data_IF_676103963540
#
_entry.id   IF_676103963540
#
_cell.length_a   1.000
_cell.length_b   1.000
_cell.length_c   1.000
_cell.angle_alpha   90.00
_cell.angle_beta   90.00
_cell.angle_gamma   90.00
#
_symmetry.space_group_name_H-M   'P 1'
#
loop_
_entity.id
_entity.type
_entity.pdbx_description
1 polymer ?
#
# COMPACT_ATOMS: atom_id res chain seq x y z
N UNK A 1 13.75 16.02 32.70
CA UNK A 1 14.98 16.04 31.74
C UNK A 1 15.42 14.77 32.46
N UNK A 2 15.48 14.56 33.63
CA UNK A 2 15.75 13.34 34.42
C UNK A 2 15.45 12.09 33.41
N UNK A 3 14.01 12.27 33.74
CA UNK A 3 13.51 11.30 32.76
C UNK A 3 13.43 10.71 31.42
N UNK A 4 13.86 11.96 30.62
CA UNK A 4 14.70 11.20 29.09
C UNK A 4 15.62 10.94 29.17
N UNK A 5 16.68 10.89 30.02
CA UNK A 5 18.24 10.63 30.16
C UNK A 5 17.55 9.02 30.65
N UNK A 6 17.47 8.72 31.64
CA UNK A 6 17.06 7.52 31.80
C UNK A 6 16.07 6.27 31.09
N UNK A 7 15.30 7.14 30.24
CA UNK A 7 14.24 6.31 29.47
C UNK A 7 15.51 6.21 28.21
N UNK A 8 15.87 6.82 27.66
CA UNK A 8 17.09 7.17 26.63
C UNK A 8 17.98 6.28 26.82
N UNK A 9 18.89 5.68 27.66
CA UNK A 9 19.42 4.60 28.42
C UNK A 9 18.95 3.91 28.62
N UNK A 10 18.13 3.40 28.68
CA UNK A 10 17.07 2.31 28.78
C UNK A 10 16.93 1.65 27.43
N UNK A 11 16.42 2.76 26.72
CA UNK A 11 15.81 2.04 25.43
C UNK A 11 17.40 1.22 24.88
N UNK A 12 18.18 2.52 24.75
CA UNK A 12 19.23 2.10 24.27
C UNK A 12 19.88 0.78 24.13
N UNK A 13 19.68 0.61 25.46
CA UNK A 13 20.33 -1.14 26.17
C UNK A 13 19.27 -1.88 25.40
N UNK A 14 18.06 -1.30 25.79
CA UNK A 14 16.93 -2.34 25.31
C UNK A 14 17.52 -3.66 23.16
N UNK A 15 17.72 -1.85 22.32
CA UNK A 15 17.90 -1.71 20.93
C UNK A 15 18.88 -2.66 21.07
N UNK A 16 20.33 -2.27 22.04
CA UNK A 16 21.62 -3.27 22.03
C UNK A 16 21.34 -4.59 22.00
N UNK A 17 20.47 -5.21 22.60
CA UNK A 17 20.91 -6.61 23.29
C UNK A 17 19.93 -7.24 23.02
N UNK A 18 18.41 -6.61 23.25
CA UNK A 18 17.10 -7.49 23.57
C UNK A 18 16.25 -7.64 22.10
N UNK A 19 16.00 -6.44 21.87
CA UNK A 19 15.59 -6.48 20.29
C UNK A 19 16.08 -6.91 19.35
N UNK A 20 15.24 -8.01 18.48
CA UNK A 20 15.59 -8.28 17.07
C UNK A 20 14.80 -7.20 15.84
N UNK A 21 14.99 -6.53 15.17
CA UNK A 21 13.76 -5.67 14.70
C UNK A 21 13.61 -6.66 12.91
N UNK A 22 12.68 -7.56 13.68
CA UNK A 22 11.99 -7.79 11.76
C UNK A 22 11.69 -6.75 10.96
N UNK A 23 11.43 -5.93 11.00
CA UNK A 23 11.22 -4.61 10.14
C UNK A 23 11.60 -3.34 9.98
N UNK A 24 12.86 -2.77 8.70
CA UNK A 24 13.49 -1.82 8.59
C UNK A 24 12.54 -0.96 7.55
N UNK A 25 11.93 0.16 8.88
CA UNK A 25 11.26 1.17 7.73
C UNK A 25 11.83 2.27 6.67
N UNK A 26 13.16 2.38 6.94
CA UNK A 26 13.84 3.49 6.11
C UNK A 26 13.84 4.29 6.26
N UNK A 27 13.25 5.07 7.40
CA UNK A 27 12.83 6.18 7.88
C UNK A 27 11.69 7.52 7.50
N UNK A 28 10.24 6.46 7.32
CA UNK A 28 9.35 6.55 6.87
C UNK A 28 8.71 6.91 8.33
N UNK A 29 8.91 5.83 9.30
CA UNK A 29 8.55 6.85 10.80
C UNK A 29 8.69 7.52 11.14
N UNK A 30 10.19 8.58 10.98
CA UNK A 30 10.51 10.00 11.49
C UNK A 30 9.75 11.04 10.83
N UNK A 31 9.05 10.93 9.76
CA UNK A 31 8.38 11.86 8.68
C UNK A 31 6.86 12.03 9.43
N UNK A 32 6.54 10.59 10.18
CA UNK A 32 5.36 10.52 11.02
C UNK A 32 5.38 11.33 12.38
N UNK A 33 6.88 10.97 12.53
CA UNK A 33 6.69 11.66 14.76
C UNK A 33 7.07 13.14 14.23
N UNK A 34 7.56 13.97 12.80
CA UNK A 34 8.04 14.96 12.99
C UNK A 34 6.29 15.95 12.57
N UNK A 35 5.73 15.45 12.03
CA UNK A 35 4.33 15.74 11.92
C UNK A 35 3.19 15.67 13.21
N UNK A 36 3.69 14.94 14.02
CA UNK A 36 2.98 14.68 15.03
C UNK A 36 3.77 16.02 16.30
N UNK A 37 5.23 16.19 16.38
CA UNK A 37 5.86 17.41 16.79
C UNK A 37 5.50 18.45 16.27
N UNK A 38 5.68 18.81 15.11
CA UNK A 38 4.42 20.20 14.66
C UNK A 38 3.50 20.45 15.12
N UNK A 39 2.43 19.35 14.98
CA UNK A 39 0.88 19.66 15.17
C UNK A 39 0.91 20.05 16.88
N UNK A 40 1.91 19.32 17.56
CA UNK A 40 1.89 19.48 18.90
C UNK A 40 2.54 21.07 19.27
N UNK A 41 3.43 21.44 18.57
CA UNK A 41 3.97 22.98 18.89
C UNK A 41 3.09 23.77 17.81
N UNK A 42 2.25 24.20 17.38
CA UNK A 42 0.75 24.36 16.96
C UNK A 42 0.70 24.49 17.85
N UNK A 43 -0.49 23.69 18.46
CA UNK A 43 -1.49 23.65 19.66
C UNK A 43 -0.64 24.56 20.67
N UNK A 44 0.44 24.31 21.20
CA UNK A 44 1.21 24.77 22.32
C UNK A 44 1.17 26.31 21.87
N UNK A 45 1.76 26.95 21.27
CA UNK A 45 1.63 28.16 20.44
C UNK A 45 -0.08 28.72 21.03
N UNK A 46 -0.87 28.02 20.16
CA UNK A 46 -2.34 28.31 20.71
C UNK A 46 -2.59 28.68 21.97
N UNK A 47 -2.40 27.77 22.80
CA UNK A 47 -2.51 27.56 23.69
C UNK A 47 -1.82 28.75 24.65
N UNK A 48 -0.77 28.97 24.45
CA UNK A 48 0.23 29.78 24.81
C UNK A 48 -0.17 31.27 24.73
N UNK A 49 -0.35 31.70 23.44
CA UNK A 49 -1.85 32.98 23.52
C UNK A 49 -2.91 32.99 23.70
N UNK A 50 -3.97 31.80 23.61
CA UNK A 50 -4.95 32.05 24.73
C UNK A 50 -4.29 31.79 25.84
N UNK A 51 -3.41 32.21 26.50
CA UNK A 51 -2.82 31.85 28.29
C UNK A 51 -2.38 33.02 27.92
N UNK A 52 -2.30 34.17 27.72
CA UNK A 52 -1.61 34.83 27.56
C UNK A 52 -2.56 36.34 27.54
N UNK A 53 -3.30 36.08 27.09
CA UNK A 53 -5.06 36.53 26.40
C UNK A 53 -5.94 36.48 27.95
N UNK A 54 -5.98 36.00 28.40
CA UNK A 54 -6.42 35.83 30.08
C UNK A 54 -5.77 36.82 30.98
N UNK A 55 -4.11 36.48 31.05
CA UNK A 55 -3.17 36.96 31.81
C UNK A 55 -3.15 38.51 31.82
N UNK A 56 -3.64 39.77 31.07
CA UNK A 56 -3.52 41.01 30.82
C UNK A 56 -2.35 41.12 30.21
N UNK A 57 -1.84 40.30 29.17
CA UNK A 57 -0.73 40.19 28.89
C UNK A 57 -0.81 40.82 27.29
N UNK A 58 -1.68 41.95 26.98
CA UNK A 58 -2.79 42.22 25.88
C UNK A 58 -1.27 43.05 25.05
N UNK A 59 -0.26 43.58 25.75
CA UNK A 59 0.76 44.55 25.01
C UNK A 59 1.78 43.45 24.56
N UNK A 60 1.87 42.21 25.29
CA UNK A 60 3.37 41.07 24.74
C UNK A 60 2.35 40.59 23.65
N UNK A 61 1.03 39.85 23.13
CA UNK A 61 0.57 39.82 22.34
C UNK A 61 0.77 39.76 21.09
N UNK A 62 0.87 40.76 20.51
CA UNK A 62 1.21 41.09 18.88
C UNK A 62 2.56 41.01 18.97
N UNK A 63 3.55 40.70 19.72
CA UNK A 63 5.10 39.85 19.19
C UNK A 63 4.80 38.05 19.49
N UNK A 64 3.90 37.59 19.79
CA UNK A 64 3.53 36.00 19.59
C UNK A 64 2.88 36.00 18.70
N UNK A 65 2.07 37.03 18.22
CA UNK A 65 1.45 36.33 16.79
C UNK A 65 1.53 36.15 15.74
N UNK A 66 2.95 36.82 15.23
CA UNK A 66 3.87 35.82 14.32
C UNK A 66 4.75 34.65 14.46
N UNK A 67 4.47 34.03 15.67
CA UNK A 67 5.36 32.89 15.59
C UNK A 67 4.63 31.65 14.95
N UNK A 68 3.01 31.39 15.35
CA UNK A 68 2.27 30.13 14.46
C UNK A 68 2.37 30.13 13.40
N UNK A 69 2.54 31.45 12.46
CA UNK A 69 2.71 31.89 11.22
C UNK A 69 3.88 31.20 10.89
N UNK A 70 5.41 31.71 11.59
CA UNK A 70 6.60 31.32 11.43
C UNK A 70 6.74 29.56 11.32
N UNK A 71 5.93 29.21 12.07
CA UNK A 71 5.76 27.61 12.53
C UNK A 71 5.18 27.07 11.44
N UNK A 72 4.08 27.27 11.01
CA UNK A 72 3.31 26.94 10.03
C UNK A 72 4.18 27.17 8.32
N UNK A 73 4.72 28.11 8.10
CA UNK A 73 5.46 28.09 7.44
C UNK A 73 6.70 27.37 7.07
N UNK A 74 7.38 27.14 8.27
CA UNK A 74 8.38 26.36 8.37
C UNK A 74 8.24 25.00 7.85
N UNK A 75 6.90 24.62 8.60
CA UNK A 75 6.50 23.06 8.08
C UNK A 75 5.89 23.36 6.96
N UNK A 76 5.37 23.63 6.03
CA UNK A 76 5.07 23.67 4.49
C UNK A 76 6.08 23.62 3.88
N UNK A 77 7.44 24.36 4.24
CA UNK A 77 8.89 24.59 3.38
C UNK A 77 9.00 23.43 3.50
N UNK A 78 9.55 22.71 5.29
CA UNK A 78 10.25 21.11 5.18
C UNK A 78 9.32 19.91 4.60
N UNK A 79 8.06 20.32 5.02
CA UNK A 79 7.09 19.44 4.23
C UNK A 79 7.17 18.77 2.60
N UNK A 80 7.71 19.83 2.16
CA UNK A 80 8.16 19.95 0.42
C UNK A 80 9.27 19.41 0.21
N UNK A 81 10.38 19.79 1.20
CA UNK A 81 11.70 19.63 0.58
C UNK A 81 11.98 18.11 0.81
N UNK A 82 11.19 17.58 2.32
CA UNK A 82 11.94 16.55 2.80
C UNK A 82 11.16 15.02 2.83
N UNK A 83 9.48 15.20 2.49
CA UNK A 83 8.73 14.39 2.03
C UNK A 83 9.18 13.39 1.28
N UNK A 84 9.51 14.18 0.17
CA UNK A 84 10.13 13.13 -1.24
C UNK A 84 11.14 12.57 -1.48
N UNK A 85 12.13 12.76 -0.22
CA UNK A 85 13.20 12.46 0.13
C UNK A 85 12.74 10.97 1.05
N UNK A 86 11.86 11.11 1.88
CA UNK A 86 11.49 10.22 2.95
C UNK A 86 10.58 9.01 2.44
N UNK A 87 9.71 9.13 1.18
CA UNK A 87 8.76 8.70 0.42
C UNK A 87 9.85 7.35 -0.26
N UNK A 88 10.94 8.36 -1.31
CA UNK A 88 11.19 7.77 -2.16
C UNK A 88 12.86 7.43 -2.30
N UNK A 89 13.25 6.32 -2.39
CA UNK A 89 14.75 6.41 -2.86
C UNK A 89 15.24 6.59 -4.07
N UNK A 90 16.02 7.76 -3.82
CA UNK A 90 16.46 8.55 -5.43
C UNK A 90 17.17 7.68 -6.24
N UNK A 91 16.76 7.45 -7.29
CA UNK A 91 17.54 6.58 -8.55
C UNK A 91 18.73 6.50 -8.48
N UNK A 92 19.51 7.95 -8.39
CA UNK A 92 21.18 7.65 -8.57
C UNK A 92 21.56 6.62 -7.38
N UNK A 93 21.15 7.01 -5.82
CA UNK A 93 21.31 6.21 -5.25
C UNK A 93 21.00 4.95 -5.50
N UNK A 94 19.90 4.50 -5.88
CA UNK A 94 19.58 2.93 -6.09
C UNK A 94 20.30 2.87 -7.40
N UNK A 95 20.67 3.10 -8.52
CA UNK A 95 21.72 2.70 -9.36
C UNK A 95 23.00 2.81 -9.39
N UNK A 96 23.56 3.48 -7.99
CA UNK A 96 25.10 3.10 -7.14
C UNK A 96 24.89 2.25 -6.26
N UNK A 97 24.16 1.84 -5.61
CA UNK A 97 23.60 0.54 -4.86
C UNK A 97 23.58 -0.52 -5.43
N UNK A 98 22.78 -0.59 -7.03
CA UNK A 98 22.85 -1.99 -7.66
C UNK A 98 24.24 -2.13 -8.24
N UNK A 99 25.50 -0.97 -8.79
CA UNK A 99 26.44 -0.87 -9.41
C UNK A 99 27.35 -1.58 -8.65
N UNK A 100 27.55 -1.24 -7.32
CA UNK A 100 28.31 -1.81 -6.17
C UNK A 100 28.25 -3.03 -6.29
N UNK A 101 26.69 -3.81 -5.79
CA UNK A 101 26.57 -5.12 -5.80
C UNK A 101 27.26 -5.98 -6.89
N UNK A 102 26.49 -5.70 -7.88
CA UNK A 102 27.51 -6.23 -9.23
C UNK A 102 28.95 -6.26 -9.05
N UNK A 103 29.81 -5.02 -8.96
CA UNK A 103 30.86 -5.20 -8.66
C UNK A 103 31.71 -6.00 -7.48
N UNK A 104 30.87 -5.83 -7.00
CA UNK A 104 31.86 -6.45 -5.17
C UNK A 104 31.22 -7.72 -5.27
N UNK A 105 30.16 -8.26 -5.85
CA UNK A 105 29.97 -9.68 -5.96
C UNK A 105 30.43 -10.15 -6.79
N UNK A 106 30.76 -11.32 -6.61
CA UNK A 106 31.16 -12.44 -7.52
C UNK A 106 29.59 -13.85 -7.83
N UNK A 107 28.77 -13.44 -7.16
CA UNK A 107 27.96 -14.40 -6.98
C UNK A 107 26.39 -13.14 -7.42
N UNK A 108 26.79 -11.64 -7.75
CA UNK A 108 25.60 -11.44 -8.10
C UNK A 108 24.57 -11.69 -9.57
N UNK A 109 24.95 -12.70 -9.84
CA UNK A 109 24.47 -13.77 -11.29
C UNK A 109 23.04 -14.63 -10.50
N UNK A 110 23.54 -15.23 -9.40
CA UNK A 110 22.15 -15.94 -8.66
C UNK A 110 21.30 -15.56 -7.99
N UNK A 111 21.16 -14.06 -7.75
CA UNK A 111 20.64 -13.36 -7.18
C UNK A 111 18.73 -13.08 -7.05
N UNK A 112 18.59 -12.74 -8.45
CA UNK A 112 17.43 -12.54 -8.72
C UNK A 112 16.23 -13.96 -8.77
N UNK A 113 16.94 -15.24 -9.15
CA UNK A 113 16.12 -16.30 -8.84
C UNK A 113 15.85 -17.08 -7.47
N UNK A 114 17.00 -16.71 -6.82
CA UNK A 114 17.02 -16.70 -5.06
C UNK A 114 16.10 -15.51 -4.07
N UNK A 115 16.46 -14.77 -4.69
CA UNK A 115 15.18 -13.41 -4.05
C UNK A 115 13.64 -13.98 -4.41
N UNK A 116 13.35 -14.76 -5.30
CA UNK A 116 11.86 -15.06 -5.91
C UNK A 116 11.94 -16.05 -4.83
N UNK A 117 12.93 -17.03 -4.80
CA UNK A 117 12.51 -18.45 -4.19
C UNK A 117 12.66 -18.26 -2.79
N UNK A 118 13.42 -17.19 -1.45
CA UNK A 118 13.72 -16.66 -0.55
C UNK A 118 12.32 -15.66 -0.12
N UNK A 119 11.48 -14.99 -1.29
CA UNK A 119 10.32 -14.46 -1.03
C UNK A 119 9.16 -15.14 -0.59
N UNK A 120 9.43 -15.39 0.52
CA UNK A 120 7.84 -16.08 1.27
C UNK A 120 7.33 -15.28 1.97
N UNK A 121 5.64 -14.77 1.00
CA UNK A 121 4.83 -13.46 1.55
C UNK A 121 4.15 -14.14 3.11
N UNK A 122 5.33 -13.65 4.41
CA UNK A 122 4.91 -13.78 5.62
C UNK A 122 4.22 -12.93 6.02
N UNK A 123 3.78 -11.65 5.80
CA UNK A 123 3.54 -10.60 6.33
C UNK A 123 1.83 -10.75 6.27
N UNK A 124 1.10 -11.63 6.24
CA UNK A 124 -0.43 -11.30 6.33
C UNK A 124 -0.79 -13.35 6.64
N UNK A 125 -0.25 -14.23 7.05
CA UNK A 125 -0.36 -15.54 7.94
C UNK A 125 -1.64 -14.70 9.26
N UNK A 126 -2.66 -15.26 8.66
CA UNK A 126 -3.58 -14.67 10.02
C UNK A 126 -2.68 -16.35 11.20
N UNK A 127 -3.06 -15.94 12.13
CA UNK A 127 -2.82 -16.96 13.29
C UNK A 127 -2.98 -18.27 13.10
N UNK A 128 -4.47 -18.31 12.32
CA UNK A 128 -5.07 -19.32 12.11
C UNK A 128 -4.70 -20.51 10.94
N UNK A 129 -4.22 -19.80 10.25
CA UNK A 129 -3.88 -20.30 9.01
C UNK A 129 -2.69 -21.30 9.04
N UNK A 130 -2.84 -22.17 9.34
CA UNK A 130 -1.51 -23.65 9.39
C UNK A 130 -1.07 -24.26 8.22
N UNK A 131 -1.85 -23.51 7.04
CA UNK A 131 -1.45 -24.57 5.93
C UNK A 131 -1.56 -23.38 4.65
N UNK A 132 -1.29 -23.94 3.37
CA UNK A 132 -1.29 -22.80 2.39
C UNK A 132 -3.02 -22.38 2.21
N UNK A 133 -3.45 -21.52 2.11
CA UNK A 133 -4.00 -20.39 2.17
C UNK A 133 -4.73 -21.26 0.78
N UNK A 134 -6.10 -22.00 0.65
CA UNK A 134 -6.76 -22.62 -0.93
C UNK A 134 -7.67 -21.61 -1.19
N UNK A 135 -7.23 -20.44 -1.91
CA UNK A 135 -7.97 -19.47 -2.38
C UNK A 135 -8.79 -19.55 -3.43
N UNK A 136 -10.28 -19.79 -3.13
CA UNK A 136 -11.37 -20.57 -4.32
C UNK A 136 -11.78 -19.21 -4.90
N UNK A 137 -12.04 -18.69 -6.23
CA UNK A 137 -11.56 -20.01 -7.24
C UNK A 137 -10.34 -19.73 -7.37
N UNK A 138 -8.95 -20.63 -7.25
CA UNK A 138 -7.98 -20.59 -7.73
C UNK A 138 -7.83 -19.76 -9.49
N UNK A 139 -6.79 -18.43 -9.29
CA UNK A 139 -6.42 -18.05 -10.78
C UNK A 139 -5.39 -18.95 -11.38
N UNK A 140 -5.90 -20.12 -12.28
CA UNK A 140 -4.71 -20.62 -13.33
C UNK A 140 -4.22 -19.90 -14.55
N UNK A 141 -3.15 -20.21 -14.85
CA UNK A 141 -2.69 -19.98 -16.06
C UNK A 141 -2.58 -21.54 -16.55
N UNK A 142 -2.89 -21.12 -17.74
CA UNK A 142 -3.27 -21.90 -18.46
C UNK A 142 -2.31 -22.06 -19.42
N UNK A 143 -1.41 -23.20 -19.78
CA UNK A 143 -0.28 -23.17 -20.64
C UNK A 143 1.43 -22.07 -19.84
N UNK A 144 1.11 -21.35 -18.92
CA UNK A 144 1.94 -20.71 -18.31
C UNK A 144 2.07 -19.69 -19.41
N UNK A 145 1.21 -18.93 -19.63
CA UNK A 145 1.63 -17.67 -20.73
C UNK A 145 0.67 -16.64 -19.83
N UNK A 146 1.19 -15.29 -20.22
CA UNK A 146 1.00 -14.37 -19.18
C UNK A 146 -0.89 -14.28 -19.56
N UNK A 147 -1.40 -13.74 -18.20
CA UNK A 147 -2.84 -13.68 -17.92
C UNK A 147 -3.46 -12.59 -19.08
N UNK A 148 -2.74 -11.75 -19.90
CA UNK A 148 -2.79 -10.44 -20.51
C UNK A 148 -2.83 -10.81 -22.15
N UNK A 149 -3.83 -10.61 -22.53
CA UNK A 149 -4.34 -10.63 -23.80
C UNK A 149 -3.54 -9.70 -24.46
N UNK A 150 -2.95 -9.78 -25.39
CA UNK A 150 -2.48 -8.74 -26.45
C UNK A 150 -2.86 -7.27 -26.36
N UNK A 151 -4.37 -6.89 -25.66
CA UNK A 151 -4.80 -5.64 -25.12
C UNK A 151 -4.75 -5.15 -23.98
N UNK A 152 -3.83 -5.98 -23.20
CA UNK A 152 -3.51 -5.68 -22.17
C UNK A 152 -5.16 -5.90 -21.18
N UNK A 153 -6.31 -6.93 -21.36
CA UNK A 153 -7.28 -7.34 -20.79
C UNK A 153 -6.35 -8.51 -19.71
N UNK A 154 -7.01 -8.83 -18.87
CA UNK A 154 -7.35 -9.74 -17.59
C UNK A 154 -8.29 -10.67 -18.04
N UNK A 155 -7.31 -12.26 -18.85
CA UNK A 155 -8.15 -12.93 -19.29
C UNK A 155 -8.22 -13.94 -18.06
N UNK A 156 -8.91 -13.76 -17.05
CA UNK A 156 -8.97 -14.81 -15.89
C UNK A 156 -10.02 -15.82 -16.21
N UNK A 157 -9.47 -17.38 -16.54
CA UNK A 157 -10.72 -18.34 -16.19
C UNK A 157 -10.40 -18.60 -15.00
N UNK A 158 -11.80 -18.61 -14.35
CA UNK A 158 -12.36 -19.36 -13.24
C UNK A 158 -13.23 -20.13 -12.87
N UNK A 159 -12.54 -21.66 -12.54
CA UNK A 159 -13.12 -22.85 -12.24
C UNK A 159 -14.46 -22.56 -11.17
N UNK A 160 -15.33 -22.25 -11.66
CA UNK A 160 -16.92 -21.83 -10.33
C UNK A 160 -17.08 -22.88 -9.80
N UNK A 161 -17.25 -24.27 -9.91
CA UNK A 161 -17.69 -25.22 -9.32
C UNK A 161 -16.84 -26.69 -9.40
N UNK A 162 -15.94 -26.85 -8.34
CA UNK A 162 -14.76 -27.54 -7.71
C UNK A 162 -16.17 -29.00 -7.34
N UNK A 163 -16.08 -30.33 -7.86
CA UNK A 163 -17.71 -31.04 -6.61
C UNK A 163 -16.59 -31.33 -5.02
N UNK A 164 -17.70 -31.30 -4.60
CA UNK A 164 -17.91 -30.71 -3.07
C UNK A 164 -16.74 -32.74 -3.06
N UNK A 165 -15.42 -32.62 -2.52
CA UNK A 165 -14.61 -33.59 -2.06
C UNK A 165 -13.69 -34.22 -2.80
N UNK A 166 -13.75 -33.40 -3.93
CA UNK A 166 -12.62 -33.96 -5.11
C UNK A 166 -10.77 -32.49 -4.97
N UNK A 167 -9.94 -33.25 -4.89
CA UNK A 167 -8.80 -32.58 -4.85
C UNK A 167 -8.71 -31.96 -6.02
N UNK A 168 -8.70 -30.53 -5.74
CA UNK A 168 -8.52 -29.69 -7.40
C UNK A 168 -7.46 -29.95 -8.28
N UNK A 169 -6.54 -30.94 -8.25
CA UNK A 169 -5.41 -30.79 -8.77
C UNK A 169 -6.28 -32.04 -9.53
N UNK A 170 -6.37 -33.02 -8.83
CA UNK A 170 -7.22 -34.06 -9.93
C UNK A 170 -8.33 -33.70 -10.39
N UNK A 171 -9.21 -33.06 -10.11
CA UNK A 171 -10.53 -32.16 -11.27
C UNK A 171 -9.57 -31.21 -12.58
N UNK A 172 -8.73 -30.50 -12.58
CA UNK A 172 -7.85 -29.93 -12.93
C UNK A 172 -7.44 -30.88 -14.04
N UNK A 173 -6.79 -32.02 -13.90
CA UNK A 173 -5.93 -32.88 -14.53
C UNK A 173 -7.46 -33.57 -16.21
N UNK A 174 -8.10 -33.73 -15.36
CA UNK A 174 -9.62 -34.33 -15.47
C UNK A 174 -10.01 -33.16 -17.08
N UNK A 175 -10.16 -31.98 -16.27
CA UNK A 175 -10.48 -30.84 -17.90
C UNK A 175 -9.69 -30.84 -18.60
N UNK A 176 -8.05 -30.89 -18.10
CA UNK A 176 -7.14 -30.74 -19.09
C UNK A 176 -7.01 -31.93 -20.09
N UNK A 177 -7.58 -33.02 -19.56
CA UNK A 177 -7.56 -34.56 -20.57
C UNK A 177 -8.72 -34.18 -21.29
N UNK A 178 -9.74 -33.73 -20.98
CA UNK A 178 -11.61 -33.99 -21.68
C UNK A 178 -11.46 -32.65 -22.91
N UNK A 179 -10.02 -31.63 -22.54
CA UNK A 179 -10.17 -30.40 -23.58
C UNK A 179 -8.75 -31.27 -24.43
N UNK A 180 -8.22 -32.23 -24.14
CA UNK A 180 -7.03 -32.42 -25.32
C UNK A 180 -8.25 -33.79 -26.23
N UNK A 181 -8.92 -34.60 -25.62
CA UNK A 181 -9.67 -35.38 -26.32
C UNK A 181 -10.61 -34.82 -27.33
N UNK A 182 -10.86 -33.67 -27.07
CA UNK A 182 -11.97 -32.98 -27.79
C UNK A 182 -11.67 -31.88 -28.50
N UNK A 183 -10.56 -31.28 -29.04
CA UNK A 183 -10.02 -30.66 -30.15
C UNK A 183 -11.31 -29.82 -30.94
N UNK A 184 -12.68 -30.34 -31.19
CA UNK A 184 -13.34 -29.59 -31.81
C UNK A 184 -14.82 -28.88 -31.14
N UNK A 185 -14.72 -28.66 -29.90
CA UNK A 185 -15.20 -28.02 -28.84
C UNK A 185 -14.74 -27.15 -28.57
N UNK A 186 -13.22 -26.63 -28.79
CA UNK A 186 -12.80 -25.79 -28.48
C UNK A 186 -13.26 -24.23 -29.42
N UNK A 187 -14.25 -23.40 -28.07
CA UNK A 187 -14.69 -21.73 -28.89
C UNK A 187 -15.99 -21.79 -28.46
N UNK A 188 -16.75 -22.48 -27.47
CA UNK A 188 -17.85 -22.01 -26.75
C UNK A 188 -17.55 -21.16 -25.88
N UNK A 189 -16.72 -20.90 -25.35
CA UNK A 189 -16.76 -19.45 -24.56
C UNK A 189 -17.84 -18.88 -24.55
N UNK A 190 -18.63 -19.16 -23.84
CA UNK A 190 -19.90 -18.47 -23.10
C UNK A 190 -19.44 -17.37 -22.16
N UNK A 191 -18.51 -16.57 -23.07
CA UNK A 191 -18.56 -15.25 -22.28
C UNK A 191 -19.72 -14.24 -22.00
N UNK A 192 -20.16 -14.09 -20.55
CA UNK A 192 -21.28 -13.46 -20.22
C UNK A 192 -20.43 -12.02 -19.60
N UNK A 193 -20.75 -11.48 -21.20
CA UNK A 193 -20.38 -10.29 -21.13
C UNK A 193 -20.93 -8.88 -20.52
N UNK A 194 -20.66 -8.90 -19.02
CA UNK A 194 -21.09 -8.07 -18.49
C UNK A 194 -20.92 -6.72 -18.55
N UNK A 195 -21.24 -6.26 -19.93
CA UNK A 195 -20.68 -5.05 -20.41
C UNK A 195 -21.55 -4.02 -19.64
N UNK A 196 -20.44 -3.47 -18.83
CA UNK A 196 -21.25 -2.00 -18.15
C UNK A 196 -20.54 -0.93 -18.37
N UNK A 197 -20.58 -0.47 -19.55
CA UNK A 197 -19.82 0.82 -20.25
C UNK A 197 -20.53 1.79 -20.30
N UNK A 198 -21.13 3.15 -20.04
CA UNK A 198 -21.80 4.06 -21.05
C UNK A 198 -21.09 5.46 -21.46
N UNK A 199 -20.98 5.24 -22.97
CA UNK A 199 -21.28 6.80 -23.38
C UNK A 199 -21.22 6.36 -25.35
N UNK A 200 -22.40 7.08 -25.38
CA UNK A 200 -22.23 8.14 -26.41
C UNK A 200 -22.61 7.28 -27.92
N UNK A 201 -23.69 7.88 -28.14
CA UNK A 201 -24.11 8.59 -29.91
C UNK A 201 -25.33 7.58 -30.65
N UNK A 202 -26.54 7.70 -30.82
CA UNK A 202 -27.32 8.73 -31.44
C UNK A 202 -28.51 8.10 -31.09
N UNK A 203 -29.26 8.70 -30.16
CA UNK A 203 -30.66 7.96 -29.84
C UNK A 203 -31.83 8.87 -29.25
N UNK A 204 -32.74 9.77 -30.11
CA UNK A 204 -33.57 10.91 -29.32
C UNK A 204 -33.83 10.96 -28.03
N UNK A 205 -34.24 12.23 -27.28
CA UNK A 205 -34.50 12.55 -26.32
C UNK A 205 -35.77 12.15 -25.68
N UNK A 206 -35.70 11.26 -24.49
CA UNK A 206 -36.85 11.11 -23.24
C UNK A 206 -36.52 12.02 -21.90
N UNK A 207 -36.82 12.99 -22.29
CA UNK A 207 -37.07 14.05 -20.72
C UNK A 207 -37.56 13.21 -19.80
N UNK A 208 -37.35 12.64 -19.08
CA UNK A 208 -38.34 12.68 -17.83
C UNK A 208 -37.66 13.49 -16.54
N UNK A 209 -37.90 14.61 -16.19
CA UNK A 209 -37.70 15.21 -14.85
C UNK A 209 -38.21 14.20 -13.67
N UNK A 210 -37.00 13.93 -12.73
CA UNK A 210 -37.55 13.35 -11.45
C UNK A 210 -36.91 14.57 -10.87
N UNK A 211 -37.85 15.27 -9.81
CA UNK A 211 -37.42 16.21 -8.92
C UNK A 211 -37.61 15.46 -7.49
N UNK A 212 -36.08 15.37 -6.67
CA UNK A 212 -36.24 14.66 -5.37
C UNK A 212 -36.87 15.97 -4.41
N UNK A 213 -38.21 15.67 -3.53
CA UNK A 213 -38.94 16.49 -3.11
C UNK A 213 -38.60 15.61 -1.68
N UNK A 214 -37.91 16.69 -0.95
CA UNK A 214 -37.81 17.31 1.25
C UNK A 214 -39.23 17.05 1.54
N UNK A 215 -39.26 16.16 2.44
CA UNK A 215 -40.35 16.14 4.07
C UNK A 215 -39.95 15.54 4.59
N UNK A 216 -39.07 16.08 6.14
CA UNK A 216 -39.73 16.88 7.20
C UNK A 216 -41.29 15.88 7.56
N UNK A 217 -40.78 14.83 8.31
CA UNK A 217 -41.93 15.48 9.77
C UNK A 217 -40.66 14.71 11.07
#
# INVERSE_FOLDING_TARGET
TGFFFTSYTAYKYMFAYVTIRAYESGGLFFYGLYRYSMTGLLAANVLFITYMGIKRGAVQAPLLAPLPFIVLYCWRYTEKKYKVLSETIPYDTAVRDDDDRVNNSSDAQVTHQELLDSFQPDFLKHPKVTGPAVVYPYPHRIKNEPLLDPYWALNDVYVEDIPEGMDPKEYMELIAQEAYESPELGLSSSIHSGSGSPRGGSGKPLIHHVSNNRLHA
#
